data_IF_584570718191
#
_entry.id   IF_584570718191
#
_cell.length_a   1.000
_cell.length_b   1.000
_cell.length_c   1.000
_cell.angle_alpha   90.00
_cell.angle_beta   90.00
_cell.angle_gamma   90.00
#
_symmetry.space_group_name_H-M   'P 1'
#
loop_
_entity.id
_entity.type
_entity.pdbx_description
1 polymer ?
#
# COMPACT_ATOMS: atom_id res chain seq x y z
N UNK A 1 3.48 -43.35 -77.86
CA UNK A 1 3.66 -43.25 -76.39
C UNK A 1 4.24 -42.11 -75.94
N UNK A 2 4.03 -41.86 -75.05
CA UNK A 2 4.18 -40.45 -73.81
C UNK A 2 2.55 -40.08 -74.09
N UNK A 3 1.73 -40.04 -73.85
CA UNK A 3 1.64 -40.07 -71.75
C UNK A 3 1.67 -38.63 -71.14
N UNK A 4 0.09 -38.65 -70.76
CA UNK A 4 -0.42 -37.70 -69.95
C UNK A 4 0.09 -37.50 -68.77
N UNK A 5 0.69 -36.65 -68.27
CA UNK A 5 0.66 -35.84 -66.28
C UNK A 5 0.24 -34.87 -66.13
N UNK A 6 -1.27 -34.59 -65.95
CA UNK A 6 -1.55 -33.29 -65.46
C UNK A 6 -0.97 -33.72 -63.97
N UNK A 7 -0.04 -32.42 -63.12
CA UNK A 7 0.15 -32.14 -61.93
C UNK A 7 -0.37 -30.54 -61.48
N UNK A 8 -0.75 -30.74 -60.29
CA UNK A 8 -1.43 -29.83 -60.00
C UNK A 8 -0.15 -28.84 -59.05
N UNK A 9 -0.39 -27.85 -59.42
CA UNK A 9 0.70 -26.46 -58.78
C UNK A 9 0.02 -26.38 -57.05
N UNK A 10 1.02 -27.00 -56.44
CA UNK A 10 0.57 -27.14 -54.63
C UNK A 10 0.92 -25.57 -54.30
N UNK A 11 0.04 -24.75 -54.48
CA UNK A 11 0.17 -23.68 -53.18
C UNK A 11 1.38 -23.80 -52.36
N UNK A 12 2.37 -23.34 -52.00
CA UNK A 12 3.58 -23.29 -51.41
C UNK A 12 3.29 -21.56 -50.76
N UNK A 13 2.95 -21.79 -49.84
CA UNK A 13 2.89 -20.73 -48.82
C UNK A 13 4.30 -20.14 -48.48
N UNK A 14 5.19 -18.62 -48.80
CA UNK A 14 5.87 -18.43 -47.83
C UNK A 14 6.47 -18.94 -46.97
N UNK A 15 7.12 -19.56 -46.40
CA UNK A 15 7.73 -19.68 -44.45
C UNK A 15 9.02 -19.14 -44.60
N UNK A 16 8.48 -17.75 -44.34
CA UNK A 16 9.64 -16.85 -43.76
C UNK A 16 9.96 -17.10 -42.35
N UNK A 17 10.53 -17.91 -41.91
CA UNK A 17 11.40 -18.03 -40.43
C UNK A 17 11.39 -16.51 -40.64
N UNK A 18 11.58 -16.26 -39.17
CA UNK A 18 11.52 -14.72 -38.78
C UNK A 18 11.05 -14.39 -37.42
N UNK A 19 12.01 -15.33 -36.27
CA UNK A 19 11.34 -15.23 -34.99
C UNK A 19 12.00 -13.81 -34.49
N UNK A 20 10.53 -12.95 -34.79
CA UNK A 20 10.70 -11.90 -34.01
C UNK A 20 9.80 -12.34 -32.37
N UNK A 21 10.71 -11.78 -31.48
CA UNK A 21 10.55 -11.60 -30.00
C UNK A 21 9.49 -10.98 -29.53
N UNK A 22 8.41 -11.66 -28.84
CA UNK A 22 7.29 -11.41 -27.86
C UNK A 22 7.99 -10.66 -27.13
N UNK A 23 6.98 -9.27 -27.03
CA UNK A 23 7.77 -8.28 -25.79
C UNK A 23 6.09 -7.69 -25.90
N UNK A 24 4.81 -8.07 -24.86
CA UNK A 24 3.67 -7.64 -24.51
C UNK A 24 4.12 -6.10 -24.28
N UNK A 25 3.27 -5.63 -25.71
CA UNK A 25 2.89 -4.18 -24.98
C UNK A 25 1.92 -3.97 -23.82
N UNK A 26 2.41 -3.40 -22.69
CA UNK A 26 1.35 -2.54 -21.56
C UNK A 26 1.84 -3.55 -20.17
N UNK A 27 3.00 -2.57 -19.68
CA UNK A 27 3.19 -2.54 -18.59
C UNK A 27 2.93 -1.02 -18.40
N UNK A 28 1.64 -0.57 -17.85
CA UNK A 28 1.19 0.47 -17.41
C UNK A 28 1.92 0.86 -15.96
N UNK A 29 2.69 1.34 -16.10
CA UNK A 29 3.51 2.21 -14.65
C UNK A 29 2.31 2.50 -13.88
N UNK A 30 1.78 1.82 -12.77
CA UNK A 30 0.91 1.70 -11.86
C UNK A 30 1.78 3.11 -10.95
N UNK A 31 1.92 4.28 -10.98
CA UNK A 31 2.38 5.43 -10.53
C UNK A 31 1.16 5.82 -9.06
N UNK A 32 1.61 4.65 -8.23
CA UNK A 32 1.02 4.57 -6.68
C UNK A 32 0.60 6.64 -6.15
N UNK A 33 0.32 7.31 -7.04
CA UNK A 33 -0.06 8.53 -6.38
C UNK A 33 -1.30 8.45 -5.12
N UNK A 34 -1.49 7.09 -4.74
CA UNK A 34 -2.36 7.11 -3.59
C UNK A 34 -2.11 7.75 -2.49
N UNK A 35 -2.98 9.03 -2.51
CA UNK A 35 -3.00 9.80 -0.90
C UNK A 35 -2.91 8.58 0.37
N UNK A 36 -2.19 7.80 0.75
CA UNK A 36 -1.89 7.38 1.76
C UNK A 36 -3.26 8.07 3.50
N UNK A 37 -3.65 7.06 3.45
CA UNK A 37 -4.29 7.72 5.14
C UNK A 37 -4.15 6.63 5.92
N UNK A 38 -3.31 7.41 7.36
CA UNK A 38 -2.96 6.60 8.78
C UNK A 38 -3.39 7.07 9.99
N UNK A 39 -4.42 5.84 10.48
CA UNK A 39 -5.13 5.98 11.90
C UNK A 39 -3.89 6.19 13.05
N UNK A 40 -3.48 6.81 13.63
CA UNK A 40 -2.55 7.48 14.75
C UNK A 40 -2.99 7.45 15.72
N UNK A 41 -2.79 6.58 17.21
CA UNK A 41 -2.90 6.90 18.26
C UNK A 41 -2.57 7.41 19.34
N UNK A 42 -2.39 8.71 19.70
CA UNK A 42 -1.52 9.37 20.71
C UNK A 42 -1.38 9.37 21.84
N UNK A 43 -0.32 8.83 22.45
CA UNK A 43 -0.58 8.44 23.92
C UNK A 43 0.11 9.36 24.78
N UNK A 44 -0.67 10.35 25.18
CA UNK A 44 0.70 11.99 25.74
C UNK A 44 1.55 11.78 27.02
N UNK A 45 0.56 10.49 27.92
CA UNK A 45 1.57 10.10 28.89
C UNK A 45 1.73 11.04 29.61
N UNK A 46 2.54 11.54 30.39
CA UNK A 46 2.89 12.82 31.36
C UNK A 46 4.07 13.52 31.39
N UNK A 47 4.21 14.52 32.74
CA UNK A 47 5.55 15.29 32.04
C UNK A 47 4.93 16.31 31.03
N UNK A 48 5.88 16.06 30.56
CA UNK A 48 6.40 17.07 28.87
C UNK A 48 5.64 16.56 27.83
N UNK A 49 5.34 15.45 27.86
CA UNK A 49 4.17 14.61 27.00
C UNK A 49 3.63 15.13 26.04
N UNK A 50 2.64 15.80 26.42
CA UNK A 50 1.44 16.22 25.84
C UNK A 50 1.88 17.48 25.33
N UNK A 51 2.82 18.24 25.62
CA UNK A 51 3.52 19.51 24.92
C UNK A 51 4.48 18.93 23.50
N UNK A 52 4.77 18.12 23.77
CA UNK A 52 5.95 17.30 22.86
C UNK A 52 5.05 16.71 21.67
N UNK A 53 4.46 15.85 21.90
CA UNK A 53 3.20 15.19 20.93
C UNK A 53 2.06 16.73 20.70
N UNK A 54 2.18 17.38 21.03
CA UNK A 54 0.80 18.31 20.51
C UNK A 54 1.77 19.09 19.25
N UNK A 55 3.14 19.29 19.51
CA UNK A 55 4.15 20.43 18.65
C UNK A 55 4.58 19.10 17.35
N UNK A 56 4.61 17.57 17.89
CA UNK A 56 4.67 16.05 16.69
C UNK A 56 3.40 16.36 15.67
N UNK A 57 2.70 16.54 16.56
CA UNK A 57 0.82 16.26 15.51
C UNK A 57 0.84 17.42 14.68
N UNK A 58 1.28 18.53 15.01
CA UNK A 58 1.55 19.71 14.15
C UNK A 58 2.08 19.93 13.24
N UNK A 59 3.40 19.12 13.18
CA UNK A 59 4.33 18.66 11.83
C UNK A 59 4.29 17.55 11.04
N UNK A 60 2.90 17.09 11.26
CA UNK A 60 3.17 15.50 10.45
C UNK A 60 2.24 15.91 9.29
N UNK A 61 2.65 16.58 8.57
CA UNK A 61 1.60 17.71 7.10
C UNK A 61 1.92 17.22 5.90
N UNK A 62 2.98 16.45 5.79
CA UNK A 62 3.66 16.46 4.69
C UNK A 62 3.08 15.06 3.97
N UNK A 63 2.17 15.25 2.96
CA UNK A 63 1.65 14.43 1.99
C UNK A 63 1.12 13.04 2.07
N UNK A 64 0.42 12.87 3.74
CA UNK A 64 -0.06 12.16 4.12
C UNK A 64 -1.48 12.74 4.63
N UNK A 65 -2.21 11.81 4.84
CA UNK A 65 -3.48 11.99 5.51
C UNK A 65 -3.17 11.45 7.10
N UNK A 66 -3.36 11.78 8.08
CA UNK A 66 -3.52 11.44 8.94
C UNK A 66 -5.06 11.32 10.00
N UNK A 67 -5.01 10.71 10.92
CA UNK A 67 -6.16 10.34 11.68
C UNK A 67 -5.37 10.31 13.14
N UNK A 68 -5.72 11.20 13.75
CA UNK A 68 -4.83 11.22 15.29
C UNK A 68 -6.26 10.77 16.09
N UNK A 69 -6.20 9.96 16.97
CA UNK A 69 -6.59 9.37 18.39
C UNK A 69 -5.92 9.42 19.41
N UNK A 70 -6.42 10.29 20.62
CA UNK A 70 -5.61 10.69 22.02
C UNK A 70 -6.11 9.56 22.94
N UNK A 71 -5.36 8.73 23.72
CA UNK A 71 -5.86 7.84 24.67
C UNK A 71 -5.05 8.20 25.82
N UNK A 72 -5.20 7.86 27.26
CA UNK A 72 -4.62 7.94 28.57
C UNK A 72 -3.75 7.07 28.60
N UNK A 73 -2.62 7.01 29.18
CA UNK A 73 -1.30 6.03 29.68
C UNK A 73 -0.78 6.65 30.71
N UNK A 74 -0.37 5.62 31.72
CA UNK A 74 0.41 6.23 32.71
C UNK A 74 0.13 6.60 34.15
N UNK A 75 1.02 8.03 34.23
CA UNK A 75 0.28 8.79 36.00
C UNK A 75 -0.77 9.38 35.43
N UNK A 76 -1.28 9.42 34.17
CA UNK A 76 -2.34 10.54 33.92
C UNK A 76 -3.28 9.94 33.43
N UNK A 77 -3.00 8.50 33.25
CA UNK A 77 -4.30 7.34 33.08
C UNK A 77 -5.05 7.16 34.55
N UNK A 78 -3.73 7.22 35.77
CA UNK A 78 -3.35 6.81 37.09
C UNK A 78 -4.56 8.00 37.92
N UNK A 79 -4.03 8.62 37.31
CA UNK A 79 -5.10 10.12 37.81
C UNK A 79 -6.24 10.27 37.45
N UNK A 80 -6.31 10.11 36.64
CA UNK A 80 -8.09 9.94 35.85
C UNK A 80 -8.72 8.34 35.66
N UNK A 81 -8.59 7.61 36.12
CA UNK A 81 -9.20 6.33 36.00
C UNK A 81 -8.58 5.77 37.47
N UNK A 82 -7.45 5.68 37.92
CA UNK A 82 -7.21 4.72 39.43
C UNK A 82 -5.91 3.59 38.40
N UNK A 83 -5.95 3.45 37.59
CA UNK A 83 -5.45 2.28 36.49
C UNK A 83 -4.21 2.80 35.39
N UNK A 84 -2.88 2.45 35.59
CA UNK A 84 -1.82 3.12 34.59
C UNK A 84 -1.71 2.73 33.16
N UNK A 85 -2.84 2.16 32.90
CA UNK A 85 -3.45 1.39 31.48
C UNK A 85 -4.34 1.18 31.28
N UNK A 86 -5.70 1.72 31.06
CA UNK A 86 -7.19 1.38 30.86
C UNK A 86 -7.55 0.86 29.97
N UNK A 87 -8.00 -0.19 29.85
CA UNK A 87 -8.71 -1.05 28.89
C UNK A 87 -9.19 -0.50 27.61
N UNK A 88 -9.85 0.58 27.74
CA UNK A 88 -9.78 1.40 26.55
C UNK A 88 -8.92 1.93 25.64
N UNK A 89 -7.49 1.87 25.92
CA UNK A 89 -6.62 1.84 25.24
C UNK A 89 -6.01 0.99 24.66
N UNK A 90 -6.24 -0.36 25.28
CA UNK A 90 -5.67 -1.68 24.94
C UNK A 90 -6.44 -2.30 23.91
N UNK A 91 -8.19 -1.95 23.96
CA UNK A 91 -8.81 -2.48 23.45
C UNK A 91 -9.01 -2.60 21.77
N UNK A 92 -8.95 -1.09 21.42
CA UNK A 92 -8.85 -0.28 20.25
C UNK A 92 -7.31 -0.95 19.46
N UNK A 93 -6.21 -0.89 20.45
CA UNK A 93 -5.60 -0.92 19.43
C UNK A 93 -4.36 -1.80 19.90
N UNK A 94 -4.67 -3.16 21.02
CA UNK A 94 -3.89 -4.18 20.84
C UNK A 94 -3.70 -5.20 20.15
N UNK A 95 -2.52 -5.20 19.27
CA UNK A 95 -2.35 -5.50 17.85
C UNK A 95 -2.76 -7.24 17.95
N UNK A 96 -3.58 -7.78 17.50
CA UNK A 96 -3.92 -9.33 17.23
C UNK A 96 -3.28 -10.21 15.85
#
# INVERSE_FOLDING_TARGET
>A
MAASIQFQLLNLKPLHSSSAFTFPKSTSIRCSAAKRSYTITLLPGDGIGPEVISIAKDGSSEGIKYEFHEKLLGGAALNATGVPLPEDTLSEYCWR
#
